data_IF_092316002112
#
_entry.id   IF_092316002112
#
_cell.length_a   1.000
_cell.length_b   1.000
_cell.length_c   1.000
_cell.angle_alpha   90.00
_cell.angle_beta   90.00
_cell.angle_gamma   90.00
#
_symmetry.space_group_name_H-M   'P 1'
#
loop_
_entity.id
_entity.type
_entity.pdbx_description
1 polymer ?
#
# COMPACT_ATOMS: atom_id res chain seq x y z
N UNK A 1 10.88 -20.05 -26.88
CA UNK A 1 11.79 -18.47 -26.73
C UNK A 1 10.90 -17.39 -27.04
N UNK A 2 10.98 -17.21 -28.60
CA UNK A 2 10.93 -16.29 -29.42
C UNK A 2 9.44 -16.31 -29.65
N UNK A 3 8.26 -16.78 -29.73
CA UNK A 3 6.88 -16.56 -29.75
C UNK A 3 6.74 -16.47 -28.03
N UNK A 4 7.00 -17.03 -27.42
CA UNK A 4 6.16 -16.87 -25.89
C UNK A 4 6.94 -15.13 -25.62
N UNK A 5 8.13 -15.13 -26.17
CA UNK A 5 9.06 -13.62 -25.31
C UNK A 5 8.17 -12.21 -26.31
N UNK A 6 7.81 -12.68 -27.31
CA UNK A 6 6.64 -11.68 -28.41
C UNK A 6 5.79 -11.53 -27.73
N UNK A 7 5.03 -12.58 -27.14
CA UNK A 7 3.57 -12.37 -26.58
C UNK A 7 3.73 -11.20 -25.51
N UNK A 8 4.89 -11.67 -24.40
CA UNK A 8 4.97 -10.79 -23.44
C UNK A 8 5.19 -9.36 -23.86
N UNK A 9 5.93 -9.53 -24.75
CA UNK A 9 6.40 -8.04 -25.68
C UNK A 9 5.46 -7.47 -26.17
N UNK A 10 4.12 -7.75 -26.99
CA UNK A 10 2.80 -7.32 -27.28
C UNK A 10 2.09 -6.91 -25.85
N UNK A 11 2.23 -7.32 -25.06
CA UNK A 11 1.30 -7.56 -23.96
C UNK A 11 1.61 -5.72 -23.18
N UNK A 12 3.42 -6.15 -23.05
CA UNK A 12 3.94 -5.00 -22.55
C UNK A 12 3.90 -3.87 -23.59
N UNK A 13 3.60 -3.58 -25.06
CA UNK A 13 3.57 -2.34 -26.03
C UNK A 13 2.54 -2.21 -25.81
N UNK A 14 1.26 -3.40 -25.66
CA UNK A 14 -0.28 -2.40 -25.34
C UNK A 14 -0.74 -1.53 -23.83
N UNK A 15 0.43 -2.29 -22.74
CA UNK A 15 0.36 -1.46 -21.20
C UNK A 15 1.04 -0.21 -21.19
N UNK A 16 2.16 0.04 -22.46
CA UNK A 16 2.73 1.28 -22.36
C UNK A 16 2.13 2.44 -22.91
N UNK A 17 0.70 1.52 -24.14
CA UNK A 17 0.16 2.46 -24.76
C UNK A 17 -1.51 3.21 -24.16
N UNK A 18 -1.67 2.49 -22.73
CA UNK A 18 -2.41 2.65 -21.52
C UNK A 18 -3.94 1.95 -22.87
N UNK A 19 -3.31 0.78 -23.36
CA UNK A 19 -4.76 -0.37 -24.36
C UNK A 19 -4.83 -1.22 -23.13
N UNK A 20 -5.19 -1.58 -22.20
CA UNK A 20 -5.24 -2.49 -21.55
C UNK A 20 -6.18 -3.85 -21.67
N UNK A 21 -7.29 -3.42 -22.40
CA UNK A 21 -7.95 -4.64 -22.95
C UNK A 21 -6.97 -5.68 -23.65
N UNK A 22 -6.60 -5.59 -24.62
CA UNK A 22 -5.90 -6.41 -25.42
C UNK A 22 -4.89 -7.06 -24.48
N UNK A 23 -3.79 -5.96 -23.85
CA UNK A 23 -3.34 -6.75 -23.08
C UNK A 23 -3.68 -7.73 -22.35
N UNK A 24 -4.78 -7.88 -21.64
CA UNK A 24 -5.24 -8.83 -20.56
C UNK A 24 -5.53 -9.46 -21.45
N UNK A 25 -6.51 -9.62 -22.77
CA UNK A 25 -6.50 -10.74 -23.43
C UNK A 25 -5.48 -11.29 -23.76
N UNK A 26 -3.99 -11.13 -24.59
CA UNK A 26 -2.86 -11.76 -24.51
C UNK A 26 -2.49 -12.07 -23.00
N UNK A 27 -2.13 -11.66 -21.88
CA UNK A 27 -2.16 -12.27 -20.56
C UNK A 27 -2.91 -13.15 -20.48
N UNK A 28 -4.06 -13.13 -20.11
CA UNK A 28 -5.12 -14.53 -20.16
C UNK A 28 -4.83 -15.37 -20.84
N UNK A 29 -4.24 -15.28 -22.19
CA UNK A 29 -3.75 -16.70 -23.10
C UNK A 29 -2.77 -17.23 -22.41
N UNK A 30 -1.83 -16.23 -22.30
CA UNK A 30 -0.56 -17.21 -21.64
C UNK A 30 -0.63 -17.56 -20.15
N UNK A 31 -1.13 -17.05 -19.13
CA UNK A 31 -1.27 -17.38 -17.99
C UNK A 31 -2.19 -18.72 -17.94
N UNK A 32 -3.08 -19.26 -19.31
CA UNK A 32 -4.00 -20.84 -19.15
C UNK A 32 -3.03 -21.47 -19.98
N UNK A 33 -1.89 -21.40 -20.37
CA UNK A 33 -0.62 -22.02 -21.71
C UNK A 33 -0.29 -23.22 -19.78
N UNK A 34 0.46 -24.36 -20.21
CA UNK A 34 0.49 -25.42 -19.25
C UNK A 34 1.95 -25.64 -19.80
N UNK A 35 1.68 -25.57 -20.82
CA UNK A 35 3.31 -25.56 -21.94
C UNK A 35 4.56 -24.71 -21.46
N UNK A 36 4.24 -23.99 -20.72
CA UNK A 36 5.17 -22.73 -20.62
C UNK A 36 5.87 -23.09 -18.97
N UNK A 37 6.68 -22.49 -18.80
CA UNK A 37 7.42 -22.25 -16.99
C UNK A 37 6.64 -21.79 -16.38
N UNK A 38 6.61 -22.22 -14.79
CA UNK A 38 5.81 -21.84 -14.47
C UNK A 38 6.01 -20.44 -13.54
N UNK A 39 7.30 -19.90 -13.74
CA UNK A 39 7.55 -18.47 -13.46
C UNK A 39 6.92 -17.59 -14.74
N UNK A 40 6.82 -17.60 -16.17
CA UNK A 40 6.18 -17.22 -16.99
C UNK A 40 4.50 -17.23 -16.73
N UNK A 41 4.08 -18.41 -16.15
CA UNK A 41 2.08 -18.52 -16.06
C UNK A 41 2.02 -17.74 -14.72
N UNK A 42 2.97 -17.18 -13.82
CA UNK A 42 2.93 -16.42 -12.83
C UNK A 42 3.00 -15.24 -13.26
N UNK A 43 4.01 -14.35 -13.99
CA UNK A 43 3.94 -13.28 -14.61
C UNK A 43 3.19 -12.72 -15.75
N UNK A 44 2.51 -14.13 -16.20
CA UNK A 44 1.14 -13.44 -17.06
C UNK A 44 -0.20 -13.10 -16.16
N UNK A 45 -0.44 -13.94 -15.22
CA UNK A 45 -1.37 -13.71 -14.20
C UNK A 45 -0.88 -12.44 -13.32
N UNK A 46 -0.22 -11.58 -13.09
CA UNK A 46 0.20 -10.93 -11.97
C UNK A 46 0.08 -9.95 -12.94
N UNK A 47 0.87 -9.78 -14.20
CA UNK A 47 0.66 -8.52 -15.40
C UNK A 47 -0.84 -8.51 -15.72
N UNK A 48 -1.54 -9.59 -15.53
CA UNK A 48 -3.00 -9.64 -15.90
C UNK A 48 -3.92 -8.64 -14.88
N UNK A 49 -3.30 -8.85 -13.69
CA UNK A 49 -4.08 -8.14 -12.49
C UNK A 49 -3.82 -6.76 -12.34
N UNK A 50 -2.71 -6.35 -12.91
CA UNK A 50 -2.62 -5.02 -12.84
C UNK A 50 -2.97 -4.17 -14.08
N UNK A 51 -2.55 -4.93 -15.11
CA UNK A 51 -3.32 -3.95 -15.91
C UNK A 51 -4.90 -4.16 -15.49
N UNK A 52 -6.00 -5.05 -15.39
CA UNK A 52 -7.27 -4.98 -14.71
C UNK A 52 -7.46 -3.63 -13.73
N UNK A 53 -6.23 -3.51 -12.52
CA UNK A 53 -6.15 -2.34 -11.50
C UNK A 53 -5.96 -0.88 -12.54
N UNK A 54 -5.08 -0.89 -14.03
CA UNK A 54 -4.80 0.13 -14.36
C UNK A 54 -6.17 0.58 -15.24
N UNK A 55 -6.62 -0.16 -16.51
CA UNK A 55 -8.16 -0.42 -16.16
C UNK A 55 -9.35 0.27 -15.29
N UNK A 56 -9.85 0.23 -14.11
CA UNK A 56 -10.46 0.65 -13.20
C UNK A 56 -11.11 -0.59 -12.69
N UNK A 57 -10.77 -1.63 -13.52
CA UNK A 57 -11.57 -3.15 -12.93
C UNK A 57 -11.42 -3.33 -11.75
N UNK A 58 -11.37 -2.86 -10.52
CA UNK A 58 -10.78 -3.33 -9.16
C UNK A 58 -10.97 -4.69 -8.57
N UNK A 59 -12.48 -4.63 -8.39
CA UNK A 59 -12.72 -5.54 -8.40
C UNK A 59 -12.06 -6.91 -8.57
N UNK A 60 -12.18 -7.27 -10.07
CA UNK A 60 -11.40 -8.31 -10.45
C UNK A 60 -10.26 -7.94 -10.66
N UNK A 61 -9.72 -7.25 -10.66
CA UNK A 61 -8.28 -7.03 -10.12
C UNK A 61 -7.79 -8.14 -9.36
N UNK A 62 -8.90 -7.25 -7.97
CA UNK A 62 -8.20 -7.92 -6.27
C UNK A 62 -8.30 -9.60 -6.52
N UNK A 63 -9.71 -10.01 -7.27
CA UNK A 63 -9.56 -11.88 -7.10
C UNK A 63 -8.23 -12.04 -8.27
N UNK A 64 -8.27 -12.05 -9.23
CA UNK A 64 -6.94 -12.23 -10.00
C UNK A 64 -5.88 -11.96 -9.22
N UNK A 65 -5.33 -10.87 -8.45
CA UNK A 65 -4.14 -11.29 -7.56
C UNK A 65 -3.79 -11.98 -6.50
N UNK A 66 -5.11 -11.79 -5.82
CA UNK A 66 -5.25 -13.31 -4.77
C UNK A 66 -5.17 -14.46 -5.65
N UNK A 67 -5.66 -15.18 -6.59
CA UNK A 67 -5.82 -15.81 -7.34
C UNK A 67 -4.18 -16.59 -7.25
N UNK A 68 -3.68 -15.38 -8.51
CA UNK A 68 -2.19 -15.63 -8.87
C UNK A 68 -1.24 -15.83 -7.51
N UNK A 69 -1.34 -15.25 -6.35
CA UNK A 69 -0.31 -15.44 -4.96
C UNK A 69 -0.95 -16.65 -4.27
N UNK A 70 -2.25 -17.02 -4.52
CA UNK A 70 -2.79 -18.60 -3.89
C UNK A 70 -2.39 -19.92 -4.90
N UNK A 71 -1.88 -19.72 -6.20
CA UNK A 71 -1.22 -20.07 -7.28
C UNK A 71 0.32 -20.64 -6.87
N UNK A 72 0.61 -19.09 -7.06
CA UNK A 72 2.34 -19.65 -6.30
C UNK A 72 2.41 -20.02 -5.14
N UNK A 73 1.62 -19.90 -4.03
CA UNK A 73 1.86 -20.37 -3.05
C UNK A 73 1.87 -21.76 -3.31
N UNK A 74 0.84 -22.49 -4.05
CA UNK A 74 1.06 -24.17 -3.93
C UNK A 74 1.99 -24.63 -4.87
N UNK A 75 2.77 -23.65 -6.11
CA UNK A 75 3.77 -23.91 -6.87
C UNK A 75 4.86 -24.07 -6.03
N UNK A 76 4.93 -22.99 -5.10
CA UNK A 76 6.37 -22.90 -4.74
C UNK A 76 6.81 -23.71 -3.86
N UNK A 77 5.89 -24.48 -3.44
CA UNK A 77 6.17 -25.88 -2.62
C UNK A 77 6.90 -26.81 -3.05
N UNK A 78 6.46 -26.76 -4.53
CA UNK A 78 6.92 -27.89 -5.83
C UNK A 78 8.15 -27.43 -6.16
N UNK A 79 8.60 -26.47 -6.42
CA UNK A 79 9.77 -25.62 -7.27
C UNK A 79 10.09 -24.45 -6.42
N UNK A 80 11.04 -23.68 -6.41
CA UNK A 80 11.10 -22.50 -6.32
C UNK A 80 11.25 -21.55 -6.69
N UNK A 81 10.11 -20.55 -7.19
CA UNK A 81 10.07 -19.61 -7.67
C UNK A 81 10.61 -18.02 -7.57
N UNK A 82 10.54 -17.32 -8.52
CA UNK A 82 11.19 -15.75 -8.06
C UNK A 82 10.14 -14.93 -7.30
N UNK A 83 10.58 -14.18 -6.44
CA UNK A 83 10.29 -13.43 -5.60
C UNK A 83 9.59 -12.34 -5.88
N UNK A 84 9.93 -11.86 -7.33
CA UNK A 84 9.77 -10.89 -7.99
C UNK A 84 8.17 -10.51 -8.34
N UNK A 85 7.24 -11.64 -8.74
CA UNK A 85 5.94 -11.45 -9.44
C UNK A 85 4.98 -11.48 -7.94
N UNK A 86 5.38 -12.69 -7.26
CA UNK A 86 4.36 -12.46 -5.96
C UNK A 86 5.07 -11.30 -4.65
N UNK A 87 5.68 -10.76 -5.16
CA UNK A 87 5.70 -9.47 -4.29
C UNK A 87 5.37 -7.91 -5.31
N UNK A 88 5.20 -8.25 -6.22
CA UNK A 88 4.21 -7.09 -6.89
C UNK A 88 2.99 -7.61 -6.94
N UNK A 89 2.74 -8.35 -6.80
CA UNK A 89 1.09 -9.02 -6.63
C UNK A 89 0.51 -8.49 -5.45
N UNK A 90 1.54 -8.17 -4.21
CA UNK A 90 0.96 -7.65 -3.53
C UNK A 90 1.30 -6.36 -2.78
N UNK A 91 2.16 -5.70 -3.59
CA UNK A 91 1.85 -4.38 -3.86
C UNK A 91 0.79 -3.49 -4.19
N UNK A 92 0.53 -4.70 -5.75
CA UNK A 92 -0.60 -3.75 -6.29
C UNK A 92 -1.32 -4.22 -5.77
N UNK A 93 -1.98 -5.24 -4.92
CA UNK A 93 -2.97 -5.55 -3.66
C UNK A 93 -3.52 -4.22 -2.87
N UNK A 94 -1.91 -4.10 -2.47
CA UNK A 94 -2.21 -2.42 -2.12
C UNK A 94 -2.54 -1.35 -2.54
N UNK A 95 -2.32 -1.47 -3.66
CA UNK A 95 -2.69 0.02 -4.50
C UNK A 95 -4.17 0.15 -4.58
N UNK A 96 -4.75 -1.35 -4.59
CA UNK A 96 -6.50 -1.23 -4.98
C UNK A 96 -7.00 -0.82 -3.56
N UNK A 97 -6.23 -1.08 -2.69
CA UNK A 97 -6.57 -0.88 -0.92
C UNK A 97 -6.04 0.84 -0.95
N UNK A 98 -5.31 1.47 -1.88
CA UNK A 98 -5.19 2.96 -1.34
C UNK A 98 -6.00 3.60 -2.44
N UNK A 99 -6.38 3.35 -3.67
CA UNK A 99 -7.52 3.83 -4.47
C UNK A 99 -8.53 4.12 -3.76
N UNK A 100 -9.24 2.72 -3.28
CA UNK A 100 -10.37 3.19 -2.29
C UNK A 100 -10.08 3.74 -1.31
N UNK A 101 -9.51 3.92 -0.72
CA UNK A 101 -8.46 4.95 0.57
C UNK A 101 -8.63 6.44 0.04
N UNK A 102 -8.22 6.65 -0.81
CA UNK A 102 -7.97 7.79 -1.41
C UNK A 102 -9.75 8.24 -2.21
N UNK A 103 -10.26 7.16 -2.69
CA UNK A 103 -12.28 7.63 -2.69
C UNK A 103 -13.05 8.09 -1.74
N UNK A 104 -12.55 8.14 -0.17
CA UNK A 104 -13.25 8.10 0.82
C UNK A 104 -13.11 9.28 1.19
N UNK A 105 -14.01 10.21 0.90
CA UNK A 105 -14.05 12.41 1.20
C UNK A 105 -14.54 12.33 2.29
N UNK A 106 -13.37 13.20 3.32
CA UNK A 106 -13.87 13.45 4.80
C UNK A 106 -14.87 14.51 5.04
N UNK A 107 -16.15 14.81 4.72
CA UNK A 107 -16.95 15.79 4.14
C UNK A 107 -17.77 16.44 5.88
N UNK A 108 -17.20 17.35 6.44
CA UNK A 108 -18.10 17.42 7.80
C UNK A 108 -19.29 17.88 7.60
N UNK A 109 -19.95 18.79 6.36
CA UNK A 109 -21.36 19.08 5.88
C UNK A 109 -22.16 17.78 5.97
N UNK A 110 -21.80 16.41 6.57
CA UNK A 110 -22.43 15.27 6.40
C UNK A 110 -22.85 14.85 7.54
N UNK A 111 -22.66 15.76 8.53
CA UNK A 111 -22.56 15.46 10.21
C UNK A 111 -21.63 14.26 10.30
N UNK A 112 -21.65 14.85 12.33
CA UNK A 112 -20.55 14.28 12.95
C UNK A 112 -20.45 13.26 13.26
N UNK A 113 -21.70 11.82 13.34
CA UNK A 113 -21.75 10.73 12.99
C UNK A 113 -20.99 10.21 11.56
N UNK A 114 -21.84 10.57 10.23
CA UNK A 114 -21.03 10.40 9.30
C UNK A 114 -19.98 10.70 8.86
N UNK A 115 -19.11 11.17 9.19
CA UNK A 115 -17.49 11.72 9.05
C UNK A 115 -16.42 11.03 10.25
N UNK A 116 -17.25 10.38 11.36
CA UNK A 116 -16.85 9.22 11.83
C UNK A 116 -16.65 8.24 11.01
N UNK A 117 -18.00 8.05 10.55
CA UNK A 117 -17.82 6.70 10.16
C UNK A 117 -17.47 6.31 8.67
N UNK A 118 -16.97 7.43 7.93
CA UNK A 118 -16.58 7.75 6.98
C UNK A 118 -14.17 7.57 7.26
N UNK A 119 -14.05 8.48 8.49
CA UNK A 119 -12.69 8.55 9.47
C UNK A 119 -13.45 6.86 9.40
N UNK A 120 -13.58 6.08 10.11
CA UNK A 120 -12.99 4.52 10.44
C UNK A 120 -13.17 3.61 9.20
N UNK A 121 -14.03 3.58 8.02
CA UNK A 121 -13.68 3.34 7.01
C UNK A 121 -12.49 3.55 6.69
N UNK A 122 -12.06 4.88 6.36
CA UNK A 122 -10.85 5.10 5.40
C UNK A 122 -9.50 4.55 6.06
N UNK A 123 -9.60 4.68 7.80
CA UNK A 123 -8.16 4.11 8.51
C UNK A 123 -8.56 2.64 8.56
N UNK A 124 -9.66 1.62 8.14
CA UNK A 124 -9.90 0.22 7.42
C UNK A 124 -8.91 0.09 5.99
N UNK A 125 -9.34 1.48 5.42
CA UNK A 125 -8.44 1.27 4.51
C UNK A 125 -7.38 1.08 4.17
N UNK A 126 -6.66 2.17 4.90
CA UNK A 126 -5.16 2.29 5.13
C UNK A 126 -4.71 1.26 5.31
N UNK A 127 -5.31 0.73 6.64
CA UNK A 127 -4.89 -0.67 7.34
C UNK A 127 -4.34 -1.76 6.13
N UNK A 128 -5.58 -2.25 5.88
CA UNK A 128 -5.58 -3.22 4.42
C UNK A 128 -4.56 -3.12 3.27
N UNK A 129 -4.56 -1.60 2.79
CA UNK A 129 -3.38 -1.67 2.01
C UNK A 129 -1.85 -1.85 2.80
N UNK A 130 -1.60 -0.93 4.13
CA UNK A 130 -0.80 -1.19 4.70
C UNK A 130 -0.33 -3.11 4.80
N UNK A 131 -1.40 -3.77 5.16
CA UNK A 131 -1.00 -5.28 5.01
C UNK A 131 -0.46 -5.64 3.98
N UNK A 132 -1.12 -4.65 2.79
CA UNK A 132 -0.27 -6.04 1.47
C UNK A 132 1.18 -5.51 1.67
N UNK A 133 1.42 -4.17 1.82
CA UNK A 133 2.53 -3.62 1.45
C UNK A 133 3.71 -4.41 2.46
N UNK A 134 3.31 -4.27 3.70
CA UNK A 134 4.31 -5.55 4.28
C UNK A 134 4.12 -6.86 3.75
N UNK A 135 3.42 -7.34 3.47
CA UNK A 135 3.53 -8.51 2.80
C UNK A 135 4.25 -8.62 1.88
N UNK A 136 4.07 -7.79 0.98
CA UNK A 136 5.30 -7.64 -0.18
C UNK A 136 6.83 -7.03 0.15
N UNK A 137 6.92 -6.62 1.37
CA UNK A 137 8.45 -6.24 1.60
C UNK A 137 8.75 -7.70 2.35
N UNK A 138 7.50 -8.42 3.14
CA UNK A 138 7.95 -9.88 3.57
C UNK A 138 8.57 -10.83 3.02
N UNK A 139 7.82 -10.58 1.21
CA UNK A 139 8.53 -11.67 0.49
C UNK A 139 9.55 -11.33 0.17
N UNK A 140 10.38 -10.48 -0.06
CA UNK A 140 12.18 -10.36 -0.35
C UNK A 140 12.17 -10.00 -1.22
N UNK A 141 11.87 -9.52 -2.66
CA UNK A 141 12.08 -8.57 -3.03
C UNK A 141 12.71 -7.07 -3.09
N UNK A 142 14.02 -6.93 -3.19
CA UNK A 142 14.42 -5.12 -2.90
C UNK A 142 13.97 -3.95 -3.28
N UNK A 143 13.19 -4.00 -4.87
CA UNK A 143 12.93 -3.10 -5.11
C UNK A 143 11.15 -2.69 -4.63
N UNK A 144 10.24 -3.82 -4.64
CA UNK A 144 9.04 -3.92 -4.40
C UNK A 144 9.03 -4.02 -2.57
N UNK A 145 9.53 -4.23 -2.03
CA UNK A 145 9.97 -3.70 -0.29
C UNK A 145 10.02 -2.06 -0.05
N UNK A 146 11.16 -1.33 -0.82
CA UNK A 146 11.23 0.15 -0.85
C UNK A 146 10.00 0.98 -1.84
N UNK A 147 9.88 0.23 -2.82
CA UNK A 147 8.70 0.78 -3.51
C UNK A 147 6.82 1.19 -2.24
N UNK A 148 7.11 -0.35 -1.58
CA UNK A 148 6.12 -0.71 -0.40
C UNK A 148 6.28 0.30 0.74
N UNK A 149 7.23 0.81 1.11
CA UNK A 149 8.00 1.52 2.34
C UNK A 149 7.76 3.05 2.47
N UNK A 150 7.49 3.35 1.41
CA UNK A 150 7.23 4.80 0.62
C UNK A 150 5.76 4.75 0.45
N UNK A 151 5.17 3.48 0.04
CA UNK A 151 3.83 4.03 0.16
C UNK A 151 2.62 3.70 1.64
N UNK A 152 3.54 3.11 1.88
CA UNK A 152 2.88 3.05 3.75
C UNK A 152 2.73 4.52 4.43
N UNK A 153 4.27 4.84 4.20
CA UNK A 153 4.44 6.22 4.72
C UNK A 153 3.33 7.39 3.78
N UNK A 154 3.01 7.49 2.52
CA UNK A 154 2.28 8.27 1.76
C UNK A 154 1.15 7.65 2.33
N UNK A 155 0.41 6.90 2.54
CA UNK A 155 -1.01 6.51 3.03
C UNK A 155 -1.00 7.02 4.54
N UNK A 156 0.06 7.42 5.61
CA UNK A 156 -0.16 8.23 6.34
C UNK A 156 0.00 9.96 6.37
N UNK A 157 0.70 10.28 5.11
CA UNK A 157 0.24 11.80 4.68
C UNK A 157 -0.99 12.10 4.25
N UNK A 158 -1.07 11.21 2.95
CA UNK A 158 -2.89 11.16 2.97
C UNK A 158 -3.55 11.53 4.00
N UNK A 159 -3.38 10.62 5.07
CA UNK A 159 -4.76 10.84 5.78
C UNK A 159 -4.50 11.78 6.96
N UNK A 160 -3.29 12.29 7.00
CA UNK A 160 -3.07 13.79 7.45
C UNK A 160 -3.70 14.54 7.04
N UNK A 161 -3.34 14.76 5.82
CA UNK A 161 -3.63 16.26 4.87
C UNK A 161 -5.57 15.92 5.01
N UNK A 162 -6.12 14.36 4.77
CA UNK A 162 -7.57 14.71 5.18
C UNK A 162 -8.24 15.14 6.00
N UNK A 163 -7.48 14.71 7.51
CA UNK A 163 -7.74 15.06 8.56
C UNK A 163 -7.71 16.61 8.88
N UNK A 164 -6.66 17.43 8.38
CA UNK A 164 -6.85 18.76 8.10
C UNK A 164 -7.30 19.61 7.71
N UNK A 165 -7.95 19.00 6.20
CA UNK A 165 -8.67 19.72 5.07
C UNK A 165 -9.90 19.69 5.86
N UNK A 166 -10.32 18.35 7.00
CA UNK A 166 -11.92 18.30 7.14
C UNK A 166 -12.01 19.68 8.43
N UNK A 167 -12.44 20.33 7.33
CA UNK A 167 -12.75 21.76 8.17
C UNK A 167 -13.67 21.59 10.10
N UNK A 168 -13.65 22.26 11.02
CA UNK A 168 -14.24 22.31 12.11
C UNK A 168 -15.64 22.46 11.82
N UNK A 169 -16.28 21.30 12.33
CA UNK A 169 -18.11 21.45 12.21
C UNK A 169 -18.43 22.50 12.37
N UNK A 170 -19.12 23.63 11.71
CA UNK A 170 -19.87 24.79 11.87
C UNK A 170 -20.53 24.96 13.23
N UNK A 171 -21.30 23.43 13.58
CA UNK A 171 -22.24 23.38 14.75
C UNK A 171 -21.49 23.65 16.05
N UNK A 172 -20.27 23.53 16.11
CA UNK A 172 -19.55 23.54 17.28
C UNK A 172 -19.26 25.03 17.87
N UNK A 173 -19.62 25.08 19.38
CA UNK A 173 -19.34 26.33 19.27
C UNK A 173 -17.79 27.01 20.08
N UNK A 174 -17.18 28.14 20.09
CA UNK A 174 -15.29 28.41 20.37
C UNK A 174 -14.88 27.42 21.36
N UNK A 175 -15.50 26.73 22.72
CA UNK A 175 -15.07 25.88 23.59
C UNK A 175 -14.78 24.44 22.96
N UNK A 176 -15.69 23.98 22.09
CA UNK A 176 -15.76 22.76 21.61
C UNK A 176 -14.64 22.32 20.29
N UNK A 177 -14.85 23.52 19.55
CA UNK A 177 -13.98 23.90 18.67
C UNK A 177 -12.20 23.59 19.26
N UNK A 178 -12.01 24.53 19.95
CA UNK A 178 -10.71 24.57 20.81
C UNK A 178 -10.61 23.17 21.12
N UNK A 179 -11.42 22.22 21.64
CA UNK A 179 -11.30 20.67 21.84
C UNK A 179 -11.29 19.90 21.38
N UNK A 180 -11.72 20.37 19.90
CA UNK A 180 -11.82 19.32 18.72
C UNK A 180 -10.18 19.63 17.87
N UNK A 181 -9.84 20.71 18.00
CA UNK A 181 -8.51 21.35 16.94
C UNK A 181 -7.50 20.42 18.04
N UNK A 182 -7.79 20.67 19.41
CA UNK A 182 -6.45 19.39 20.22
C UNK A 182 -6.27 18.64 19.69
N UNK A 183 -7.82 18.00 20.09
CA UNK A 183 -7.88 16.11 19.92
C UNK A 183 -7.21 15.72 18.19
N UNK A 184 -8.09 16.71 17.47
CA UNK A 184 -7.36 16.45 16.02
C UNK A 184 -5.61 16.69 15.89
N UNK A 185 -4.77 18.05 16.63
CA UNK A 185 -3.55 17.35 16.54
C UNK A 185 -2.49 16.19 17.35
N UNK A 186 -3.43 16.30 18.38
CA UNK A 186 -2.82 14.56 18.74
C UNK A 186 -2.99 13.84 17.63
N UNK A 187 -4.02 13.47 17.56
CA UNK A 187 -4.02 12.59 16.18
C UNK A 187 -3.06 12.63 15.10
N UNK A 188 -2.97 13.60 14.43
CA UNK A 188 -2.38 13.89 13.87
C UNK A 188 -0.51 13.74 13.35
N UNK A 189 -0.77 14.21 14.72
CA UNK A 189 0.92 13.66 14.79
C UNK A 189 1.57 12.50 15.17
N UNK A 190 0.22 11.69 15.59
CA UNK A 190 0.95 10.15 15.78
C UNK A 190 0.85 9.75 14.34
N UNK A 191 0.08 10.27 12.90
CA UNK A 191 0.33 9.81 11.64
C UNK A 191 1.61 10.53 11.46
N UNK A 192 2.07 11.40 11.14
CA UNK A 192 3.51 12.23 11.14
C UNK A 192 4.92 11.36 11.54
N UNK A 193 4.24 10.89 12.63
CA UNK A 193 5.29 10.46 13.55
C UNK A 193 5.43 8.54 12.85
N UNK A 194 4.09 8.40 12.56
CA UNK A 194 4.49 6.58 12.13
C UNK A 194 4.63 7.03 10.44
N UNK A 195 4.80 7.93 9.81
CA UNK A 195 5.17 8.32 8.37
C UNK A 195 6.65 8.34 8.47
N UNK A 196 6.89 8.97 9.33
CA UNK A 196 8.92 9.26 9.66
C UNK A 196 9.55 7.96 10.36
N UNK A 197 8.54 7.39 10.71
CA UNK A 197 8.94 5.77 11.58
C UNK A 197 9.17 4.98 10.10
N UNK A 198 8.74 4.94 9.10
CA UNK A 198 8.56 4.51 8.20
C UNK A 198 9.58 4.68 6.95
N UNK A 199 9.94 5.82 6.84
CA UNK A 199 10.69 5.99 5.38
C UNK A 199 11.90 6.20 6.07
N UNK A 200 12.41 6.39 7.11
CA UNK A 200 13.37 6.17 7.95
C UNK A 200 13.84 4.44 8.14
N UNK A 201 13.20 4.02 8.27
CA UNK A 201 13.22 2.28 8.08
C UNK A 201 12.94 2.05 6.24
N UNK A 202 12.43 2.57 5.38
CA UNK A 202 12.59 2.04 4.04
C UNK A 202 13.78 3.16 3.54
N UNK A 203 14.21 3.81 3.90
CA UNK A 203 15.84 3.95 3.58
C UNK A 203 17.01 3.51 4.03
N UNK A 204 16.89 2.91 5.31
CA UNK A 204 17.77 2.62 5.59
C UNK A 204 17.48 1.04 5.00
N UNK A 205 16.57 0.40 4.63
CA UNK A 205 17.05 -0.67 3.99
C UNK A 205 17.19 -0.89 2.49
N UNK A 206 16.73 0.64 1.56
CA UNK A 206 17.17 1.14 0.62
C UNK A 206 18.73 1.22 0.60
N UNK A 207 19.50 1.48 1.19
CA UNK A 207 21.05 1.90 1.20
C UNK A 207 21.52 0.66 1.79
N UNK A 208 20.99 -0.87 2.35
CA UNK A 208 21.58 -2.06 2.21
C UNK A 208 21.74 -2.45 1.33
N UNK A 209 20.89 -2.59 0.67
CA UNK A 209 20.43 -3.58 -0.89
C UNK A 209 21.02 -2.27 -2.23
N UNK A 210 21.63 -1.11 -1.84
CA UNK A 210 22.20 -0.48 -3.42
C UNK A 210 21.13 -0.10 -3.94
N UNK A 211 19.88 0.24 -3.54
CA UNK A 211 18.62 0.54 -4.20
C UNK A 211 18.96 1.92 -4.70
N UNK A 212 18.42 2.29 -6.30
CA UNK A 212 18.46 3.85 -6.03
C UNK A 212 16.90 3.59 -7.38
N UNK A 213 16.04 3.24 -6.52
CA UNK A 213 14.78 3.69 -7.70
C UNK A 213 14.14 5.32 -7.29
N UNK A 214 13.29 5.47 -7.83
CA UNK A 214 12.66 6.51 -8.04
C UNK A 214 11.88 7.18 -6.68
N UNK A 215 11.49 5.86 -5.97
CA UNK A 215 10.81 5.95 -4.63
C UNK A 215 11.84 6.25 -3.36
N UNK A 216 13.02 5.90 -3.78
CA UNK A 216 14.00 6.07 -2.93
C UNK A 216 13.98 7.58 -2.46
N UNK A 217 14.11 8.52 -3.78
CA UNK A 217 14.55 9.93 -3.86
C UNK A 217 12.83 10.62 -3.29
N UNK A 218 11.86 9.77 -3.59
CA UNK A 218 10.36 10.24 -3.29
C UNK A 218 10.68 10.15 -1.73
N UNK A 219 10.62 9.31 -1.10
CA UNK A 219 11.16 9.12 0.21
C UNK A 219 12.03 9.70 1.21
N UNK A 220 13.19 10.23 0.93
CA UNK A 220 14.14 11.44 1.55
C UNK A 220 13.50 12.68 1.37
N UNK A 221 12.31 12.71 0.35
CA UNK A 221 11.73 14.01 -0.07
C UNK A 221 10.61 14.63 0.93
N UNK A 222 9.78 13.32 1.29
CA UNK A 222 8.81 13.03 2.19
C UNK A 222 8.89 13.06 3.53
N UNK A 223 10.55 12.32 4.08
CA UNK A 223 10.56 12.40 5.17
C UNK A 223 11.18 13.49 5.93
N UNK A 224 11.97 14.18 5.01
CA UNK A 224 11.93 15.92 5.10
C UNK A 224 11.00 16.36 5.37
N UNK A 225 10.10 16.63 4.99
CA UNK A 225 8.51 17.18 4.73
C UNK A 225 8.21 16.85 6.15
N UNK A 226 7.78 15.58 6.05
CA UNK A 226 7.12 15.48 7.48
C UNK A 226 8.20 15.66 8.66
N UNK A 227 9.45 15.52 8.83
CA UNK A 227 9.75 15.87 9.89
C UNK A 227 9.85 17.55 10.05
N UNK A 228 9.93 18.80 9.24
CA UNK A 228 9.38 20.08 9.07
C UNK A 228 7.86 20.26 9.85
N UNK A 229 7.02 19.24 9.47
CA UNK A 229 5.66 19.34 9.92
C UNK A 229 6.06 19.19 11.34
N UNK A 230 6.58 18.18 11.62
CA UNK A 230 6.81 17.51 13.47
C UNK A 230 7.33 18.32 13.96
N UNK A 231 8.20 19.24 13.55
CA UNK A 231 8.74 20.35 14.05
C UNK A 231 7.92 21.84 14.43
N UNK A 232 7.25 22.20 13.32
CA UNK A 232 6.39 23.04 13.40
C UNK A 232 5.25 22.97 14.30
N UNK A 233 4.65 21.90 14.29
CA UNK A 233 3.61 21.40 15.27
C UNK A 233 4.11 21.47 16.71
N UNK A 234 3.42 23.00 18.11
CA UNK A 234 3.93 22.73 19.46
C UNK A 234 4.05 21.56 19.54
N UNK A 235 4.49 21.30 20.69
CA UNK A 235 4.51 19.93 21.49
C UNK A 235 3.06 20.49 22.71
N UNK A 236 1.93 19.69 22.21
CA UNK A 236 0.84 19.37 22.62
C UNK A 236 1.41 17.89 23.64
N UNK A 237 2.26 18.22 24.88
CA UNK A 237 2.84 17.48 25.71
C UNK A 237 1.59 16.49 26.27
N UNK A 238 1.47 15.08 26.20
CA UNK A 238 1.26 13.64 27.12
C UNK A 238 1.37 12.30 26.68
N UNK A 239 2.83 11.78 26.87
CA UNK A 239 2.79 10.60 26.56
C UNK A 239 1.98 9.76 26.41
N UNK A 240 2.18 8.89 25.23
CA UNK A 240 1.13 7.69 24.73
C UNK A 240 1.49 7.13 26.09
N UNK A 241 0.58 6.33 26.59
CA UNK A 241 0.39 4.92 27.48
C UNK A 241 1.17 3.72 26.99
N UNK A 242 2.32 3.22 27.59
CA UNK A 242 2.37 1.73 26.93
C UNK A 242 1.70 0.86 25.73
N UNK A 243 2.66 0.28 25.35
CA UNK A 243 2.49 -0.71 23.98
C UNK A 243 1.94 -2.00 25.15
N UNK A 244 0.89 -2.96 24.59
CA UNK A 244 0.63 -3.98 25.14
C UNK A 244 1.47 -5.26 24.89
N UNK A 245 2.89 -5.40 25.73
CA UNK A 245 3.47 -6.65 25.49
C UNK A 245 2.76 -7.32 25.73
N UNK A 246 2.92 -8.45 24.75
CA UNK A 246 1.87 -9.59 24.39
C UNK A 246 2.26 -10.88 23.74
N UNK A 247 3.58 -11.08 23.33
CA UNK A 247 4.48 -12.08 22.53
C UNK A 247 3.62 -13.69 23.29
N UNK A 248 3.44 -14.24 22.69
CA UNK A 248 2.87 -15.30 23.20
C UNK A 248 4.16 -16.45 23.98
N UNK A 249 4.02 -16.35 24.99
CA UNK A 249 5.21 -17.70 25.65
C UNK A 249 4.43 -19.18 25.23
N UNK A 250 5.70 -19.54 24.63
CA UNK A 250 5.91 -20.84 24.34
C UNK A 250 6.12 -21.86 25.43
N UNK A 251 5.11 -22.57 26.34
CA UNK A 251 5.19 -23.24 27.36
C UNK A 251 5.77 -24.88 25.98
N UNK A 252 6.90 -25.27 26.93
CA UNK A 252 7.29 -26.50 26.75
C UNK A 252 6.53 -28.01 27.52
N UNK A 253 5.85 -28.65 26.79
CA UNK A 253 4.96 -29.95 27.51
C UNK A 253 6.16 -30.95 27.16
N UNK A 254 6.18 -32.12 27.55
CA UNK A 254 7.13 -33.39 27.89
C UNK A 254 6.54 -34.51 27.58
#
# INVERSE_FOLDING_TARGET
GDALDAAFRVAECHYHLDDYPPAIEVLTTLAAREDIPAQDQLQARVHRGICLVENGQLDEAERQLRESLGWWERRNQIERLDEYFPSQAQFFLGEIYRLYFEHVELNPDRGEEKLGEDLEYKCELLLSAQGHYLRSIRIGHGQWATSSGFRIGALYETLYDAMLNARVPADLNEEEAEIYRKELRKRVRVLITKAISIYERTLAAAERIGSETPFVEQTRRSLERMKDILLEEPETAEPAAEEPAGGPQAQPAS
#
